data_IF_667850666878
#
_entry.id   IF_667850666878
#
_cell.length_a   1.000
_cell.length_b   1.000
_cell.length_c   1.000
_cell.angle_alpha   90.00
_cell.angle_beta   90.00
_cell.angle_gamma   90.00
#
_symmetry.space_group_name_H-M   'P 1'
#
loop_
_entity.id
_entity.type
_entity.pdbx_description
1 polymer ?
#
# COMPACT_ATOMS: atom_id res chain seq x y z
N UNK A 1 -22.79 56.49 -4.99
CA UNK A 1 -21.53 55.85 -5.00
C UNK A 1 -20.69 56.78 -4.45
N UNK A 2 -19.84 56.31 -3.81
CA UNK A 2 -18.65 57.57 -2.91
C UNK A 2 -17.49 57.35 -3.84
N UNK A 3 -17.49 59.18 -4.08
CA UNK A 3 -16.32 59.35 -4.67
C UNK A 3 -14.83 58.71 -3.92
N UNK A 4 -14.90 58.79 -2.97
CA UNK A 4 -13.92 58.13 -1.54
C UNK A 4 -13.40 57.18 -2.12
N UNK A 5 -14.57 55.82 -2.46
CA UNK A 5 -14.30 54.69 -2.33
C UNK A 5 -13.74 54.10 -3.97
N UNK A 6 -14.45 54.57 -4.94
CA UNK A 6 -13.87 54.84 -6.41
C UNK A 6 -12.41 55.49 -5.96
N UNK A 7 -11.73 56.43 -5.56
CA UNK A 7 -10.53 56.50 -5.57
C UNK A 7 -9.56 55.38 -5.13
N UNK A 8 -10.27 54.73 -3.94
CA UNK A 8 -9.60 54.26 -3.06
C UNK A 8 -9.30 52.63 -3.84
N UNK A 9 -10.04 52.33 -4.60
CA UNK A 9 -10.67 51.08 -5.43
C UNK A 9 -9.37 51.08 -6.40
N UNK A 10 -8.73 52.14 -6.80
CA UNK A 10 -8.14 52.87 -8.43
C UNK A 10 -6.64 52.47 -7.75
N UNK A 11 -6.59 53.30 -6.36
CA UNK A 11 -5.08 53.45 -5.94
C UNK A 11 -4.71 51.68 -5.35
N UNK A 12 -5.61 50.93 -4.66
CA UNK A 12 -5.53 49.58 -4.71
C UNK A 12 -4.93 48.78 -5.92
N UNK A 13 -5.79 49.58 -6.76
CA UNK A 13 -5.59 48.86 -8.33
C UNK A 13 -4.02 48.71 -8.67
N UNK A 14 -3.42 50.41 -8.74
CA UNK A 14 -2.43 50.72 -9.44
C UNK A 14 -1.02 49.89 -8.79
N UNK A 15 -1.10 49.54 -7.69
CA UNK A 15 0.22 48.93 -6.96
C UNK A 15 0.03 47.11 -6.99
N UNK A 16 0.60 46.74 -7.43
CA UNK A 16 0.87 45.20 -7.98
C UNK A 16 1.53 44.56 -6.81
N UNK A 17 2.53 45.22 -5.90
CA UNK A 17 3.57 44.27 -5.16
C UNK A 17 4.13 45.01 -4.02
N UNK A 18 3.48 46.12 -3.37
CA UNK A 18 3.92 46.53 -2.34
C UNK A 18 2.99 47.23 -1.24
N UNK A 19 1.86 47.45 -1.46
CA UNK A 19 1.00 48.09 -0.55
C UNK A 19 0.61 46.71 0.40
N UNK A 20 1.44 46.63 1.78
CA UNK A 20 1.42 46.01 2.99
C UNK A 20 -0.21 46.66 3.38
N UNK A 21 0.73 47.35 4.97
CA UNK A 21 -0.72 48.14 5.80
C UNK A 21 -1.62 48.82 4.85
N UNK A 22 -0.94 49.50 4.11
CA UNK A 22 -2.29 50.71 3.29
C UNK A 22 -2.91 50.01 2.61
N UNK A 23 -2.67 49.33 1.74
CA UNK A 23 -3.96 48.74 0.82
C UNK A 23 -4.92 47.85 2.28
N UNK A 24 -4.25 47.37 3.48
CA UNK A 24 -5.25 46.75 3.99
C UNK A 24 -6.13 47.82 4.69
N UNK A 25 -5.72 49.05 4.92
CA UNK A 25 -6.58 50.63 5.53
C UNK A 25 -7.26 50.93 4.39
N UNK A 26 -7.02 50.57 2.70
CA UNK A 26 -7.91 50.95 1.98
C UNK A 26 -8.94 49.99 1.29
N UNK A 27 -8.84 48.42 1.46
CA UNK A 27 -9.93 47.55 2.46
C UNK A 27 -10.76 47.98 2.78
N UNK A 28 -10.22 47.93 4.33
CA UNK A 28 -10.60 48.18 5.62
C UNK A 28 -11.77 49.37 5.44
N UNK A 29 -11.72 50.48 5.12
CA UNK A 29 -12.16 51.69 4.89
C UNK A 29 -13.35 51.69 4.02
N UNK A 30 -13.05 51.17 2.69
CA UNK A 30 -14.28 51.35 1.81
C UNK A 30 -14.87 49.86 1.57
N UNK A 31 -14.93 48.73 1.85
CA UNK A 31 -15.38 47.37 1.62
C UNK A 31 -15.91 47.05 3.51
N UNK A 32 -17.42 46.66 2.93
CA UNK A 32 -18.49 46.48 3.76
C UNK A 32 -17.96 44.51 4.41
N UNK A 33 -18.01 44.17 5.90
CA UNK A 33 -18.37 43.04 5.85
C UNK A 33 -19.23 42.08 5.39
N UNK A 34 -19.22 40.94 5.79
CA UNK A 34 -20.30 40.17 5.23
C UNK A 34 -21.25 39.87 6.61
N UNK A 35 -22.44 40.59 5.77
CA UNK A 35 -23.50 40.46 6.82
C UNK A 35 -24.16 41.73 6.89
N UNK A 36 -23.65 42.96 7.01
CA UNK A 36 -24.28 44.25 7.04
C UNK A 36 -24.97 44.53 5.52
N UNK A 37 -26.02 45.46 5.56
CA UNK A 37 -26.89 45.85 4.75
C UNK A 37 -26.34 46.45 4.01
N UNK A 38 -26.77 47.32 2.57
CA UNK A 38 -26.27 48.01 1.55
C UNK A 38 -26.56 49.49 2.05
N UNK A 39 -27.87 49.49 2.90
CA UNK A 39 -28.85 51.13 3.53
C UNK A 39 -28.04 51.36 4.77
N UNK A 40 -27.09 50.63 5.77
CA UNK A 40 -26.34 50.51 6.73
C UNK A 40 -24.96 51.25 7.17
N UNK A 41 -24.21 51.12 5.67
CA UNK A 41 -23.01 51.71 6.00
C UNK A 41 -22.66 51.89 4.28
N UNK A 42 -21.91 53.07 3.63
CA UNK A 42 -21.38 54.06 2.69
C UNK A 42 -20.53 52.99 2.03
N UNK A 43 -19.71 51.95 2.66
CA UNK A 43 -18.80 50.59 2.00
C UNK A 43 -19.31 50.21 1.35
N UNK A 44 -18.91 49.19 0.15
CA UNK A 44 -18.96 48.48 -0.70
C UNK A 44 -18.80 47.09 -0.79
N UNK A 45 -19.32 46.60 -1.64
CA UNK A 45 -19.32 44.77 -1.36
C UNK A 45 -17.58 44.82 -1.62
N UNK A 46 -16.97 43.46 -1.16
CA UNK A 46 -15.96 43.24 -1.83
C UNK A 46 -15.89 42.90 -3.16
N UNK A 47 -16.91 42.86 -4.03
CA UNK A 47 -16.92 42.13 -5.45
C UNK A 47 -16.95 43.72 -6.37
N UNK A 48 -18.15 44.49 -5.96
CA UNK A 48 -17.53 45.95 -5.95
C UNK A 48 -16.66 46.81 -5.91
N UNK A 49 -15.74 46.54 -4.88
CA UNK A 49 -14.47 47.30 -4.76
C UNK A 49 -13.38 46.55 -5.77
N UNK A 50 -13.43 45.05 -5.89
CA UNK A 50 -12.55 44.61 -7.26
C UNK A 50 -13.18 44.91 -8.31
N UNK A 51 -14.51 44.91 -8.88
CA UNK A 51 -14.35 45.70 -9.97
C UNK A 51 -13.82 47.06 -10.72
N UNK A 52 -14.02 48.08 -9.19
CA UNK A 52 -13.17 49.38 -9.53
C UNK A 52 -11.79 49.26 -9.50
N UNK A 53 -10.80 48.72 -8.70
CA UNK A 53 -9.96 48.06 -8.53
C UNK A 53 -9.31 47.51 -9.98
N UNK A 54 -9.92 46.86 -10.72
CA UNK A 54 -9.31 45.88 -12.34
C UNK A 54 -9.10 44.48 -10.93
N UNK A 55 -8.87 44.57 -10.07
CA UNK A 55 -8.46 42.88 -9.38
C UNK A 55 -9.59 41.49 -9.21
N UNK A 56 -9.20 40.64 -8.80
CA UNK A 56 -10.31 39.63 -8.17
C UNK A 56 -10.40 40.02 -6.76
N UNK A 57 -11.73 39.18 -6.36
CA UNK A 57 -12.45 39.35 -5.09
C UNK A 57 -11.73 38.68 -4.28
N UNK A 58 -11.38 38.15 -4.35
CA UNK A 58 -10.20 37.13 -3.56
C UNK A 58 -8.92 37.91 -2.76
N UNK A 59 -8.70 38.85 -3.87
CA UNK A 59 -7.08 39.59 -3.33
C UNK A 59 -8.20 40.60 -2.20
N UNK A 60 -9.18 41.53 -2.94
CA UNK A 60 -9.87 42.17 -1.40
C UNK A 60 -9.85 41.29 -0.29
N UNK A 61 -10.47 39.94 -0.40
CA UNK A 61 -10.65 39.42 0.41
C UNK A 61 -9.03 39.16 1.44
N UNK A 62 -8.40 38.76 1.43
CA UNK A 62 -7.35 38.71 2.07
C UNK A 62 -6.61 40.11 2.15
N UNK A 63 -6.48 41.00 1.72
CA UNK A 63 -5.89 42.01 2.74
C UNK A 63 -7.35 42.24 4.15
N UNK A 64 -8.52 42.06 3.51
CA UNK A 64 -9.55 42.24 4.73
C UNK A 64 -9.43 40.49 5.47
N UNK A 65 -9.35 40.01 5.50
CA UNK A 65 -8.79 38.52 6.97
C UNK A 65 -7.87 39.23 7.40
N UNK A 66 -6.42 39.98 6.55
CA UNK A 66 -5.39 40.67 7.19
C UNK A 66 -5.44 41.01 8.39
N UNK A 67 -6.14 42.14 7.88
CA UNK A 67 -6.60 43.61 8.43
C UNK A 67 -7.54 43.09 9.84
N UNK A 68 -8.73 41.90 9.77
CA UNK A 68 -9.24 41.70 10.60
C UNK A 68 -8.55 41.13 11.96
N UNK A 69 -7.96 40.14 11.29
CA UNK A 69 -7.22 39.31 12.50
C UNK A 69 -5.90 40.30 13.53
N UNK A 70 -6.05 41.28 12.78
CA UNK A 70 -4.73 42.68 13.43
C UNK A 70 -5.82 43.41 14.14
N UNK A 71 -6.88 43.54 13.97
CA UNK A 71 -7.75 44.41 14.65
C UNK A 71 -8.41 43.54 15.99
N UNK A 72 -8.54 42.18 16.00
CA UNK A 72 -8.49 41.60 16.99
C UNK A 72 -7.44 41.22 17.99
N UNK A 73 -6.38 41.44 17.51
CA UNK A 73 -5.04 41.31 18.36
C UNK A 73 -4.86 43.40 18.83
N UNK A 74 -5.82 43.80 18.71
CA UNK A 74 -6.16 45.51 19.04
C UNK A 74 -4.98 46.01 18.39
N UNK A 75 -4.08 45.97 17.36
CA UNK A 75 -3.29 46.73 16.52
C UNK A 75 -3.75 47.69 15.40
N UNK A 76 -4.72 47.61 14.98
CA UNK A 76 -5.50 48.60 14.24
C UNK A 76 -6.69 47.98 14.55
N UNK A 77 -7.75 49.80 14.26
CA UNK A 77 -9.06 49.37 14.26
C UNK A 77 -10.05 48.41 13.73
N UNK A 78 -11.48 47.84 14.50
CA UNK A 78 -12.25 47.01 13.81
C UNK A 78 -12.75 47.88 12.34
N UNK A 79 -13.37 46.94 11.30
CA UNK A 79 -13.67 47.66 10.13
C UNK A 79 -14.84 48.29 10.15
N UNK A 80 -15.85 47.76 11.36
CA UNK A 80 -17.03 48.90 11.53
C UNK A 80 -17.04 50.29 12.05
N UNK A 81 -15.83 50.19 12.64
CA UNK A 81 -14.94 52.12 13.28
C UNK A 81 -14.25 52.97 12.14
N UNK A 82 -14.12 52.23 10.69
CA UNK A 82 -13.62 52.83 9.81
C UNK A 82 -14.74 53.75 8.51
N UNK A 83 -14.90 54.70 8.37
CA UNK A 83 -15.47 55.17 7.36
C UNK A 83 -14.88 55.41 5.95
N UNK A 84 -15.41 55.62 4.80
CA UNK A 84 -14.55 55.70 3.62
C UNK A 84 -13.46 57.10 3.40
N UNK A 85 -12.37 57.14 3.41
CA UNK A 85 -11.32 57.79 3.14
C UNK A 85 -10.86 58.94 4.77
N UNK A 86 -11.32 57.55 5.61
CA UNK A 86 -10.74 57.93 7.03
C UNK A 86 -9.30 57.37 7.06
N UNK A 87 -8.07 57.84 7.38
CA UNK A 87 -6.95 58.17 8.14
C UNK A 87 -6.31 57.33 9.31
N UNK A 88 -5.60 56.28 9.64
CA UNK A 88 -5.03 55.74 10.71
C UNK A 88 -3.80 55.91 10.64
N UNK A 89 -3.20 55.52 11.95
CA UNK A 89 -1.84 55.28 12.26
C UNK A 89 -1.92 54.00 11.96
N UNK A 90 -0.93 53.64 11.13
CA UNK A 90 -0.64 52.03 10.67
C UNK A 90 0.94 51.80 11.46
N UNK A 91 0.35 50.51 11.68
CA UNK A 91 2.07 49.71 12.24
C UNK A 91 3.08 49.66 11.74
N UNK A 92 3.96 49.03 12.10
CA UNK A 92 5.53 49.03 11.73
C UNK A 92 5.22 47.97 10.19
N UNK A 93 5.49 48.51 9.16
CA UNK A 93 5.76 47.37 7.81
C UNK A 93 5.95 45.85 7.94
N UNK A 94 7.03 45.92 8.80
CA UNK A 94 7.35 44.20 9.37
C UNK A 94 6.60 44.24 9.73
N UNK A 95 5.69 44.03 10.52
CA UNK A 95 4.36 43.63 11.29
C UNK A 95 3.47 42.91 10.27
N UNK A 96 3.11 43.67 9.26
CA UNK A 96 2.36 43.20 8.10
C UNK A 96 2.31 41.64 7.40
N UNK A 97 3.84 41.17 7.63
CA UNK A 97 4.05 40.22 6.81
C UNK A 97 3.47 38.75 8.11
N UNK A 98 3.54 39.35 9.26
CA UNK A 98 2.60 37.86 10.64
C UNK A 98 1.16 37.94 9.80
N UNK A 99 0.34 38.68 9.35
CA UNK A 99 -1.08 39.19 8.79
C UNK A 99 -1.43 38.48 7.66
N UNK A 100 -0.42 39.12 6.80
CA UNK A 100 -1.06 38.66 5.48
C UNK A 100 -0.23 37.73 4.98
N UNK A 101 -0.84 35.89 4.59
CA UNK A 101 -0.26 35.19 4.02
C UNK A 101 -1.14 35.24 2.79
N UNK A 102 -0.46 34.69 1.40
CA UNK A 102 0.08 35.28 0.39
C UNK A 102 -1.21 34.19 -0.31
N UNK A 103 -0.91 32.69 0.30
CA UNK A 103 -1.76 31.41 0.17
C UNK A 103 -1.96 30.45 1.38
N UNK A 104 -3.53 30.33 2.08
CA UNK A 104 -3.76 29.82 3.08
C UNK A 104 -3.99 28.37 3.26
N UNK A 105 -3.24 27.39 3.05
CA UNK A 105 -3.29 26.03 3.34
C UNK A 105 -2.33 25.52 4.68
N UNK A 106 -1.15 26.33 4.88
CA UNK A 106 -0.86 26.67 6.33
C UNK A 106 -1.01 26.38 7.67
N UNK A 107 -2.32 26.97 7.67
CA UNK A 107 -3.16 26.82 9.06
C UNK A 107 -4.17 26.06 9.03
N UNK A 108 -4.09 25.18 7.89
CA UNK A 108 -5.67 23.79 8.13
C UNK A 108 -4.57 23.17 9.21
N UNK A 109 -5.78 22.02 9.78
CA UNK A 109 -4.77 21.01 10.22
C UNK A 109 -4.31 20.03 9.26
N UNK A 110 -4.54 19.83 7.88
CA UNK A 110 -3.53 19.42 6.78
C UNK A 110 -2.18 20.14 6.81
N UNK A 111 -2.19 21.42 6.54
CA UNK A 111 -1.17 22.57 6.24
C UNK A 111 -0.32 21.95 7.65
N UNK A 112 -0.81 22.39 8.96
CA UNK A 112 0.24 22.21 10.29
C UNK A 112 0.57 20.23 9.58
N UNK A 113 -0.11 19.50 9.89
CA UNK A 113 0.41 18.18 9.99
C UNK A 113 1.77 17.93 8.95
N UNK A 114 1.39 18.99 7.42
CA UNK A 114 2.93 18.70 6.41
C UNK A 114 3.76 19.59 6.88
N UNK A 115 3.46 20.67 7.40
CA UNK A 115 4.36 21.55 8.22
C UNK A 115 5.45 20.70 9.07
N UNK A 116 4.36 20.01 10.00
CA UNK A 116 5.34 19.46 10.60
C UNK A 116 6.62 18.52 10.38
N UNK A 117 5.66 17.40 9.72
CA UNK A 117 6.52 16.22 8.46
C UNK A 117 7.62 16.91 8.19
N UNK A 118 7.44 17.87 7.81
CA UNK A 118 8.60 18.30 6.93
C UNK A 118 9.57 19.01 7.93
N UNK A 119 9.08 19.43 9.08
CA UNK A 119 10.40 20.23 9.71
C UNK A 119 11.24 18.60 10.50
N UNK A 120 10.27 17.95 11.10
CA UNK A 120 11.29 16.63 11.52
C UNK A 120 11.91 16.32 9.99
N UNK A 121 11.79 15.99 8.94
CA UNK A 121 13.10 15.49 7.62
C UNK A 121 13.33 16.80 7.59
N UNK A 122 13.87 17.78 8.03
CA UNK A 122 14.91 19.21 8.31
C UNK A 122 14.30 19.74 6.48
N UNK A 123 13.47 20.03 6.57
CA UNK A 123 12.66 20.23 5.12
C UNK A 123 12.41 21.78 5.41
N UNK A 124 12.03 23.21 4.40
CA UNK A 124 11.23 24.30 4.96
C UNK A 124 9.78 24.16 4.45
N UNK A 125 9.04 24.00 5.61
CA UNK A 125 7.77 23.77 5.88
C UNK A 125 7.18 24.57 4.31
N UNK A 126 7.30 25.61 4.00
CA UNK A 126 6.80 26.06 2.59
C UNK A 126 6.74 25.24 1.57
N UNK A 127 7.87 24.75 1.57
CA UNK A 127 8.59 24.16 0.16
C UNK A 127 7.54 22.72 0.21
N UNK A 128 7.29 22.44 1.35
CA UNK A 128 6.23 21.12 1.61
C UNK A 128 4.53 21.52 1.00
N UNK A 129 4.25 22.59 2.15
CA UNK A 129 2.88 23.13 1.58
C UNK A 129 3.13 23.41 -0.32
N UNK A 130 3.96 23.95 -0.90
CA UNK A 130 3.65 24.01 -1.86
C UNK A 130 3.95 22.55 -3.02
N UNK A 131 4.33 22.26 -2.59
CA UNK A 131 4.39 20.88 -3.50
C UNK A 131 2.93 20.29 -3.11
N UNK A 132 2.68 20.16 -2.02
CA UNK A 132 1.05 19.43 -1.80
C UNK A 132 -0.03 20.14 -2.51
N UNK A 133 0.04 21.63 -2.25
CA UNK A 133 -1.00 22.13 -3.26
C UNK A 133 -0.32 22.14 -4.52
N UNK A 134 -0.22 21.39 -5.19
CA UNK A 134 0.38 21.05 -6.42
C UNK A 134 0.58 19.69 -7.16
N UNK A 135 -0.46 18.91 -6.96
CA UNK A 135 -0.43 17.63 -6.87
C UNK A 135 -0.08 17.35 -8.00
N UNK A 136 -0.54 17.72 -9.12
CA UNK A 136 -0.12 17.57 -10.97
C UNK A 136 1.39 17.91 -11.23
N UNK A 137 1.66 19.23 -10.61
CA UNK A 137 3.63 19.13 -10.82
C UNK A 137 3.90 17.74 -9.74
N UNK A 138 3.81 17.39 -8.98
CA UNK A 138 4.22 16.22 -7.95
C UNK A 138 4.15 15.47 -8.97
N UNK A 139 3.23 14.67 -9.58
CA UNK A 139 3.05 13.63 -10.88
C UNK A 139 3.56 13.85 -12.09
N UNK A 140 4.24 14.70 -12.44
CA UNK A 140 5.03 15.71 -13.01
C UNK A 140 6.41 14.89 -13.07
N UNK A 141 6.93 15.71 -11.64
CA UNK A 141 8.30 14.71 -11.13
C UNK A 141 8.89 13.07 -10.94
N UNK A 142 7.07 12.57 -10.38
CA UNK A 142 7.80 11.43 -10.42
C UNK A 142 7.58 10.34 -11.28
N UNK A 143 7.28 11.12 -12.31
CA UNK A 143 7.00 10.38 -13.74
C UNK A 143 8.18 10.62 -14.88
N UNK A 144 8.98 12.05 -14.41
CA UNK A 144 10.07 12.78 -15.08
C UNK A 144 11.52 12.21 -14.56
N UNK A 145 11.52 11.98 -13.50
CA UNK A 145 12.84 11.44 -12.72
C UNK A 145 12.35 9.96 -11.81
N UNK A 146 13.38 9.55 -12.21
CA UNK A 146 13.54 7.96 -11.24
C UNK A 146 13.65 8.20 -9.76
N UNK A 147 14.38 9.37 -9.60
CA UNK A 147 14.76 8.81 -7.98
C UNK A 147 13.71 9.74 -7.25
N UNK A 148 12.84 10.74 -7.41
CA UNK A 148 11.75 11.37 -7.18
C UNK A 148 10.73 10.45 -7.47
N UNK A 149 10.61 9.28 -8.21
CA UNK A 149 9.34 7.98 -8.49
C UNK A 149 9.85 7.11 -6.66
N UNK A 150 11.40 6.90 -6.77
CA UNK A 150 11.90 6.02 -5.85
C UNK A 150 11.02 6.36 -4.12
N UNK A 151 11.84 7.43 -4.00
CA UNK A 151 11.42 8.24 -3.05
C UNK A 151 9.43 8.04 -2.63
N UNK A 152 9.10 8.28 -3.49
CA UNK A 152 7.49 8.77 -3.60
C UNK A 152 6.93 7.55 -3.33
N UNK A 153 7.43 5.97 -3.55
CA UNK A 153 6.93 4.80 -3.57
C UNK A 153 7.77 4.17 -1.84
N UNK A 154 8.48 4.53 -1.70
CA UNK A 154 9.17 4.63 0.05
C UNK A 154 8.34 4.97 0.96
N UNK A 155 7.86 6.12 0.77
CA UNK A 155 7.32 6.83 1.36
C UNK A 155 5.80 6.58 1.59
N UNK A 156 5.23 5.81 0.63
CA UNK A 156 3.97 5.19 0.50
C UNK A 156 4.02 3.48 1.31
N UNK A 157 5.01 3.17 0.77
CA UNK A 157 5.41 1.63 1.59
C UNK A 157 5.36 2.04 3.25
N UNK A 158 5.91 3.13 3.96
CA UNK A 158 6.21 3.24 5.16
C UNK A 158 4.74 3.23 5.47
N UNK A 159 4.19 4.55 4.75
CA UNK A 159 2.48 4.81 4.99
C UNK A 159 1.71 2.98 5.26
N UNK A 160 2.16 2.87 4.13
CA UNK A 160 1.27 1.32 4.02
C UNK A 160 0.92 0.64 5.39
N UNK A 161 2.43 0.44 6.10
CA UNK A 161 2.65 -0.06 7.51
C UNK A 161 1.93 0.39 8.63
N UNK A 162 1.65 1.40 8.62
CA UNK A 162 0.94 2.43 9.23
C UNK A 162 -0.53 2.73 9.15
N UNK A 163 -1.05 2.37 7.26
CA UNK A 163 -2.59 2.84 7.46
C UNK A 163 -3.53 1.24 6.83
N UNK A 164 -4.15 0.67 7.96
CA UNK A 164 -4.76 -0.27 7.33
C UNK A 164 -5.87 -0.38 6.14
N UNK A 165 -6.25 1.58 5.93
CA UNK A 165 -7.45 1.62 4.76
C UNK A 165 -6.30 1.91 3.44
N UNK A 166 -5.45 2.61 3.71
CA UNK A 166 -4.34 2.39 2.56
C UNK A 166 -3.44 0.93 1.96
N UNK A 167 -3.66 0.02 2.98
CA UNK A 167 -3.20 -0.94 2.44
C UNK A 167 -4.26 -1.67 1.74
N UNK A 168 -5.55 -1.78 2.12
CA UNK A 168 -6.77 -2.19 1.39
C UNK A 168 -7.18 -1.85 0.42
N UNK A 169 -6.84 -0.08 0.05
CA UNK A 169 -6.94 0.24 -1.35
C UNK A 169 -6.26 0.21 -2.14
N UNK A 170 -4.85 -0.29 -1.46
CA UNK A 170 -3.67 -0.92 -2.59
C UNK A 170 -4.38 -2.20 -3.08
N UNK A 171 -4.41 -3.25 -2.00
CA UNK A 171 -4.61 -4.03 -2.63
C UNK A 171 -6.11 -4.51 -3.74
N UNK A 172 -7.01 -3.99 -2.96
CA UNK A 172 -7.95 -3.66 -4.30
C UNK A 172 -7.63 -3.20 -5.83
N UNK A 173 -6.43 -2.33 -5.93
CA UNK A 173 -6.02 -1.46 -6.93
C UNK A 173 -5.11 -2.36 -8.10
N UNK A 174 -4.04 -3.25 -7.07
CA UNK A 174 -3.78 -4.36 -7.54
C UNK A 174 -4.45 -5.47 -8.08
N UNK A 175 -5.20 -6.21 -7.46
CA UNK A 175 -6.51 -6.89 -7.73
C UNK A 175 -7.26 -6.65 -8.87
N UNK A 176 -7.63 -4.94 -9.70
CA UNK A 176 -8.11 -4.81 -10.03
C UNK A 176 -7.35 -4.75 -11.99
N UNK A 177 -6.00 -4.43 -11.19
CA UNK A 177 -4.73 -4.17 -12.96
C UNK A 177 -4.15 -5.47 -12.93
N UNK A 178 -4.80 -6.49 -13.66
CA UNK A 178 -4.53 -7.22 -13.98
C UNK A 178 -2.62 -7.64 -14.13
N UNK A 179 -1.99 -6.87 -14.78
CA UNK A 179 -0.42 -7.14 -15.02
C UNK A 179 0.31 -6.49 -13.67
N UNK A 180 -0.93 -5.85 -12.79
CA UNK A 180 0.01 -6.06 -11.49
C UNK A 180 -0.21 -7.22 -10.41
N UNK A 181 -1.76 -7.44 -10.54
CA UNK A 181 -1.96 -9.18 -10.02
C UNK A 181 -1.22 -10.44 -10.63
N UNK A 182 -0.56 -10.22 -12.01
CA UNK A 182 0.30 -10.94 -12.35
C UNK A 182 1.71 -10.61 -11.85
N UNK A 183 2.20 -9.79 -11.60
CA UNK A 183 3.57 -9.32 -11.44
C UNK A 183 3.61 -9.33 -9.88
N UNK A 184 2.54 -8.98 -8.73
CA UNK A 184 2.69 -9.68 -7.84
C UNK A 184 3.17 -11.05 -7.30
N UNK A 185 1.94 -11.50 -8.00
CA UNK A 185 1.80 -13.21 -8.25
C UNK A 185 3.43 -13.71 -8.79
N UNK A 186 3.96 -13.22 -9.57
CA UNK A 186 5.15 -13.44 -9.81
C UNK A 186 6.59 -13.42 -9.15
N UNK A 187 6.30 -12.05 -8.14
CA UNK A 187 7.44 -11.80 -7.18
C UNK A 187 7.32 -12.56 -5.91
N UNK A 188 5.42 -13.07 -5.64
CA UNK A 188 5.65 -13.86 -4.06
C UNK A 188 5.46 -15.12 -4.56
N UNK A 189 5.73 -15.64 -5.50
CA UNK A 189 6.40 -17.32 -5.75
C UNK A 189 7.73 -17.08 -6.18
N UNK A 190 8.49 -16.08 -6.07
CA UNK A 190 10.10 -15.94 -6.20
C UNK A 190 10.27 -15.63 -4.40
N UNK A 191 9.80 -15.29 -3.63
CA UNK A 191 9.55 -14.98 -2.52
C UNK A 191 9.74 -15.90 -1.88
N UNK A 192 8.18 -16.88 -2.13
CA UNK A 192 8.27 -18.45 -1.37
C UNK A 192 9.08 -19.43 -2.05
N UNK A 193 10.07 -19.32 -3.43
CA UNK A 193 11.28 -19.97 -3.67
C UNK A 193 12.27 -20.14 -3.09
N UNK A 194 13.01 -18.60 -2.85
CA UNK A 194 13.60 -17.76 -1.55
C UNK A 194 13.71 -18.63 -0.37
N UNK A 195 12.70 -18.54 0.12
CA UNK A 195 12.03 -18.84 1.54
C UNK A 195 11.69 -20.12 1.67
N UNK A 196 11.84 -20.92 0.59
CA UNK A 196 11.90 -22.35 0.83
C UNK A 196 13.40 -22.97 1.05
N UNK A 197 14.30 -22.26 0.30
CA UNK A 197 15.96 -22.19 0.50
C UNK A 197 16.25 -21.96 1.48
N UNK A 198 15.58 -21.00 1.80
CA UNK A 198 16.36 -19.95 3.19
C UNK A 198 15.78 -20.99 4.15
N UNK A 199 14.86 -21.64 4.15
CA UNK A 199 14.21 -22.73 5.66
C UNK A 199 15.07 -23.82 5.37
N UNK A 200 15.75 -24.04 4.06
CA UNK A 200 16.84 -25.59 4.50
C UNK A 200 18.21 -24.71 4.98
N UNK A 201 18.60 -24.27 4.21
CA UNK A 201 19.71 -23.31 5.40
C UNK A 201 19.45 -22.99 6.76
N UNK A 202 18.41 -22.36 6.79
CA UNK A 202 18.66 -21.91 8.52
C UNK A 202 17.80 -23.34 9.68
N UNK A 203 17.31 -24.46 8.89
CA UNK A 203 16.53 -24.99 9.76
C UNK A 203 16.59 -26.47 9.96
N UNK A 204 17.48 -26.20 8.83
CA UNK A 204 18.21 -28.00 8.65
C UNK A 204 17.65 -28.95 8.25
N UNK A 205 16.28 -28.24 8.05
CA UNK A 205 15.02 -29.66 7.78
C UNK A 205 14.79 -29.28 6.41
N UNK A 206 14.19 -30.39 5.47
CA UNK A 206 13.60 -30.74 4.38
C UNK A 206 12.41 -31.39 4.24
N UNK A 207 11.43 -31.03 3.19
CA UNK A 207 10.16 -31.63 3.42
C UNK A 207 10.13 -33.10 1.93
N UNK A 208 10.29 -33.85 2.18
CA UNK A 208 10.17 -34.93 1.09
C UNK A 208 8.91 -34.64 0.11
N UNK A 209 9.17 -35.35 -0.66
CA UNK A 209 7.52 -35.30 -1.63
C UNK A 209 6.51 -36.08 -1.43
N UNK A 210 6.68 -36.52 -0.02
CA UNK A 210 5.35 -37.16 0.56
C UNK A 210 4.95 -36.48 1.90
N UNK A 211 5.79 -35.27 2.08
CA UNK A 211 5.47 -34.68 2.63
C UNK A 211 6.27 -34.42 4.66
N UNK A 212 6.62 -35.64 4.63
CA UNK A 212 7.80 -35.96 5.34
C UNK A 212 8.80 -34.68 6.38
N UNK A 213 8.79 -34.77 7.09
CA UNK A 213 10.04 -33.74 6.86
C UNK A 213 11.38 -34.37 7.92
N UNK A 214 12.56 -34.34 7.09
CA UNK A 214 13.86 -35.00 8.02
C UNK A 214 14.72 -33.98 8.09
N UNK A 215 15.87 -34.27 8.40
CA UNK A 215 16.85 -33.46 8.35
C UNK A 215 18.16 -33.35 7.00
N UNK A 216 17.99 -32.34 6.61
CA UNK A 216 19.03 -31.87 5.71
C UNK A 216 20.00 -32.74 5.60
N UNK A 217 20.74 -33.65 5.37
CA UNK A 217 22.24 -33.68 4.93
C UNK A 217 22.99 -32.32 4.85
N UNK A 218 24.14 -32.28 5.36
CA UNK A 218 25.32 -31.28 5.32
C UNK A 218 25.38 -30.77 3.92
N UNK A 219 25.71 -31.52 2.78
CA UNK A 219 25.67 -30.94 1.32
C UNK A 219 24.58 -30.05 0.86
N UNK A 220 23.23 -30.85 1.10
CA UNK A 220 22.21 -29.73 0.93
C UNK A 220 22.51 -28.61 1.79
N UNK A 221 22.45 -28.67 3.05
CA UNK A 221 22.74 -27.25 3.95
C UNK A 221 23.61 -26.38 2.86
N UNK A 222 24.54 -26.64 2.74
CA UNK A 222 25.84 -26.09 1.87
C UNK A 222 25.36 -25.35 0.77
N UNK A 223 24.74 -26.11 0.21
CA UNK A 223 24.43 -25.74 -1.43
C UNK A 223 23.24 -24.74 -1.03
N UNK A 224 22.22 -24.89 -0.43
CA UNK A 224 21.30 -23.71 0.00
C UNK A 224 22.16 -22.72 0.43
N UNK A 225 23.03 -22.71 1.59
CA UNK A 225 23.48 -21.39 1.90
C UNK A 225 24.42 -21.09 0.63
N UNK A 226 25.04 -21.60 0.11
CA UNK A 226 25.96 -20.81 -1.37
C UNK A 226 24.70 -19.91 -2.29
N UNK A 227 23.36 -20.69 -2.75
CA UNK A 227 22.51 -20.03 -3.71
C UNK A 227 21.70 -18.70 -2.73
N UNK A 228 22.13 -18.36 -1.25
CA UNK A 228 21.67 -17.58 -0.83
C UNK A 228 22.20 -16.34 -1.10
N UNK A 229 23.72 -16.90 -0.70
CA UNK A 229 24.97 -15.82 -0.87
C UNK A 229 25.07 -15.42 -1.71
N UNK A 230 24.41 -16.25 -3.48
CA UNK A 230 24.50 -15.59 -4.79
C UNK A 230 23.47 -14.26 -4.88
N UNK A 231 21.88 -14.49 -4.29
CA UNK A 231 21.14 -13.71 -4.12
C UNK A 231 21.14 -12.72 -3.36
N UNK A 232 22.11 -12.81 -2.39
CA UNK A 232 22.47 -11.64 -1.31
C UNK A 232 23.72 -10.27 -2.25
N UNK A 233 24.17 -11.14 -3.11
CA UNK A 233 24.89 -10.12 -3.80
C UNK A 233 24.91 -9.70 -5.01
N UNK A 234 23.17 -9.99 -5.49
CA UNK A 234 22.74 -9.45 -6.29
C UNK A 234 22.28 -8.07 -6.58
N UNK A 235 22.57 -6.99 -7.63
CA UNK A 235 21.95 -6.03 -7.24
C UNK A 235 20.92 -5.65 -7.39
N UNK A 236 20.20 -4.54 -6.83
CA UNK A 236 18.62 -3.89 -6.92
C UNK A 236 18.14 -3.96 -8.28
N UNK A 237 18.21 -4.26 -9.23
CA UNK A 237 18.15 -4.66 -10.73
C UNK A 237 18.66 -5.52 -11.46
N UNK A 238 19.12 -6.62 -10.45
CA UNK A 238 19.14 -7.64 -11.61
C UNK A 238 18.27 -9.24 -11.36
N UNK A 239 17.55 -9.54 -12.07
CA UNK A 239 16.28 -10.51 -11.89
C UNK A 239 16.34 -11.25 -11.19
N UNK A 240 16.15 -11.44 -9.78
CA UNK A 240 16.16 -12.17 -8.78
C UNK A 240 15.26 -13.23 -8.48
N UNK A 241 14.15 -13.39 -10.03
CA UNK A 241 13.56 -14.54 -10.11
C UNK A 241 13.81 -15.51 -10.46
N UNK A 242 14.45 -15.54 -11.23
CA UNK A 242 15.57 -16.51 -12.51
C UNK A 242 16.54 -17.22 -11.22
N UNK A 243 16.96 -16.57 -10.58
CA UNK A 243 17.94 -16.91 -9.35
C UNK A 243 16.81 -18.07 -8.99
N UNK A 244 16.26 -16.90 -8.73
CA UNK A 244 14.94 -18.07 -6.99
C UNK A 244 14.29 -19.46 -7.75
N UNK A 245 14.57 -19.30 -8.81
CA UNK A 245 13.91 -20.90 -9.65
C UNK A 245 15.08 -21.65 -9.43
N UNK A 246 15.91 -21.28 -10.08
CA UNK A 246 17.33 -21.96 -10.76
C UNK A 246 17.42 -22.61 -9.55
N UNK A 247 17.75 -21.77 -8.18
CA UNK A 247 18.09 -22.27 -6.72
C UNK A 247 17.05 -23.26 -6.17
N UNK A 248 15.70 -22.65 -5.94
CA UNK A 248 14.45 -23.44 -5.84
C UNK A 248 15.07 -25.27 -6.80
N UNK A 249 14.45 -25.24 -8.09
CA UNK A 249 14.96 -26.25 -8.60
C UNK A 249 16.09 -27.21 -8.47
N UNK A 250 16.97 -26.61 -8.22
CA UNK A 250 18.44 -27.36 -7.43
C UNK A 250 18.02 -27.81 -6.58
N UNK A 251 17.88 -27.74 -5.43
CA UNK A 251 17.64 -28.16 -3.94
C UNK A 251 16.40 -28.69 -3.97
N UNK A 252 15.34 -28.80 -4.96
CA UNK A 252 14.08 -29.87 -4.91
C UNK A 252 14.60 -31.37 -5.35
N UNK A 253 15.91 -31.52 -6.58
CA UNK A 253 16.57 -31.75 -7.22
C UNK A 253 16.94 -32.58 -6.01
N UNK A 254 18.19 -32.35 -5.32
CA UNK A 254 18.81 -32.62 -4.53
C UNK A 254 17.84 -33.67 -3.82
N UNK A 255 16.79 -32.99 -2.89
CA UNK A 255 15.89 -33.83 -1.99
C UNK A 255 15.42 -34.45 -2.35
N UNK A 256 14.82 -34.54 -4.24
CA UNK A 256 14.87 -36.16 -4.69
C UNK A 256 15.41 -37.26 -4.76
N UNK A 257 16.68 -36.90 -4.83
CA UNK A 257 18.25 -37.88 -5.04
C UNK A 257 18.24 -38.25 -3.60
N UNK A 258 18.36 -37.32 -2.08
CA UNK A 258 18.43 -37.95 -1.21
C UNK A 258 17.42 -38.64 -0.97
N UNK A 259 15.92 -38.96 -1.24
CA UNK A 259 15.56 -39.81 -1.08
C UNK A 259 15.38 -40.86 -2.07
N UNK A 260 15.91 -40.84 -3.03
CA UNK A 260 16.24 -42.24 -4.27
C UNK A 260 17.17 -42.99 -3.38
N UNK A 261 18.36 -42.14 -2.88
CA UNK A 261 19.81 -42.58 -2.20
C UNK A 261 19.74 -43.60 -0.96
N UNK A 262 18.23 -43.12 -0.09
CA UNK A 262 17.82 -44.25 0.90
C UNK A 262 16.62 -44.91 0.87
N UNK A 263 17.48 -46.38 0.47
CA UNK A 263 16.13 -47.27 0.13
C UNK A 263 15.03 -47.52 1.69
N UNK A 264 15.36 -47.31 2.72
CA UNK A 264 13.78 -46.88 3.75
C UNK A 264 13.37 -46.06 3.14
N UNK A 265 14.32 -45.00 2.83
CA UNK A 265 13.47 -43.36 2.68
C UNK A 265 12.24 -43.79 2.04
N UNK A 266 12.66 -44.30 0.84
CA UNK A 266 11.46 -44.82 -0.49
C UNK A 266 10.62 -45.75 -0.16
N UNK A 267 10.68 -46.71 0.54
CA UNK A 267 9.49 -47.34 0.84
C UNK A 267 8.87 -47.15 1.81
N UNK A 268 9.08 -45.83 2.97
CA UNK A 268 8.46 -45.35 3.66
C UNK A 268 7.54 -43.97 3.02
N UNK A 269 8.44 -43.12 1.70
CA UNK A 269 7.48 -42.45 1.17
C UNK A 269 6.55 -42.83 0.32
N UNK A 270 6.85 -44.29 -0.51
CA UNK A 270 5.72 -44.69 -0.89
C UNK A 270 4.91 -45.46 -0.45
N UNK A 271 4.65 -46.01 1.03
CA UNK A 271 3.65 -46.28 2.15
C UNK A 271 2.98 -44.92 2.03
N UNK A 272 3.73 -43.96 2.66
CA UNK A 272 3.48 -42.84 3.18
C UNK A 272 2.09 -42.03 1.85
N UNK A 273 2.97 -42.31 0.62
CA UNK A 273 1.59 -41.67 -0.48
C UNK A 273 0.96 -42.75 -0.58
N UNK A 274 0.76 -44.10 -0.60
CA UNK A 274 -0.11 -44.71 -0.55
C UNK A 274 -1.18 -44.26 0.11
N UNK A 275 -0.75 -43.95 1.64
CA UNK A 275 -1.74 -44.31 2.70
C UNK A 275 -2.23 -42.39 2.26
N UNK A 276 -1.71 -41.59 2.21
CA UNK A 276 -2.70 -40.16 1.86
C UNK A 276 -3.54 -40.01 0.84
N UNK A 277 -3.34 -40.99 -0.27
CA UNK A 277 -4.31 -40.58 -1.47
C UNK A 277 -5.55 -42.17 -1.03
N UNK A 278 -5.46 -42.96 -0.06
CA UNK A 278 -6.29 -44.13 0.13
C UNK A 278 -6.90 -42.63 0.85
N UNK A 279 -6.75 -41.94 1.62
CA UNK A 279 -7.64 -41.20 3.13
C UNK A 279 -7.82 -39.86 2.19
N UNK A 280 -7.34 -39.25 1.12
CA UNK A 280 -7.87 -38.50 0.29
C UNK A 280 -9.39 -38.83 -0.71
N UNK A 281 -9.16 -39.81 -1.33
CA UNK A 281 -9.80 -40.34 -1.80
C UNK A 281 -11.38 -41.46 -0.91
N UNK A 282 -10.74 -42.12 0.37
CA UNK A 282 -12.25 -42.04 0.98
C UNK A 282 -12.98 -40.78 1.91
N UNK A 283 -12.32 -39.63 2.10
CA UNK A 283 -13.45 -38.72 2.02
C UNK A 283 -13.22 -37.61 1.27
N UNK A 284 -12.63 -38.21 -0.49
CA UNK A 284 -14.15 -37.51 -1.21
C UNK A 284 -15.02 -38.25 -1.33
N UNK A 285 -15.36 -39.52 -1.30
CA UNK A 285 -16.52 -40.15 -1.39
C UNK A 285 -17.19 -39.86 -0.17
N UNK A 286 -16.74 -39.85 1.09
CA UNK A 286 -17.60 -39.61 2.09
C UNK A 286 -18.55 -38.14 1.61
N UNK A 287 -18.10 -37.32 1.27
CA UNK A 287 -18.07 -35.66 1.33
C UNK A 287 -18.99 -35.83 0.02
N UNK A 288 -19.02 -36.49 -0.65
CA UNK A 288 -19.85 -36.64 -2.17
C UNK A 288 -21.40 -37.37 -1.41
N UNK A 289 -22.20 -36.24 -0.78
CA UNK A 289 -23.39 -36.56 -0.37
C UNK A 289 -24.65 -36.09 -1.72
N UNK A 290 -25.68 -37.25 -2.32
CA UNK A 290 -26.61 -36.88 -2.92
C UNK A 290 -27.78 -35.86 -2.37
N UNK A 291 -27.85 -36.21 -1.25
CA UNK A 291 -29.14 -35.80 -0.58
C UNK A 291 -30.21 -34.19 -1.14
N UNK A 292 -29.51 -33.34 -2.00
CA UNK A 292 -30.71 -32.05 -2.10
C UNK A 292 -30.34 -32.19 -3.82
N UNK A 293 -29.79 -33.64 -4.60
CA UNK A 293 -30.12 -33.29 -6.18
C UNK A 293 -31.03 -33.90 -6.93
N UNK A 294 -31.15 -33.45 -7.85
CA UNK A 294 -32.29 -33.93 -8.49
C UNK A 294 -31.97 -35.09 -9.42
N UNK A 295 -32.69 -36.25 -9.36
CA UNK A 295 -31.83 -37.86 -10.10
C UNK A 295 -32.20 -37.45 -11.76
N UNK A 296 -32.95 -36.47 -12.13
CA UNK A 296 -32.84 -36.73 -13.62
C UNK A 296 -31.86 -35.15 -14.06
N UNK A 297 -30.87 -34.48 -13.34
CA UNK A 297 -30.12 -33.70 -13.75
C UNK A 297 -28.65 -34.07 -13.60
N UNK A 298 -28.47 -34.96 -12.61
CA UNK A 298 -27.19 -35.39 -11.90
C UNK A 298 -26.84 -36.77 -12.30
N UNK A 299 -27.14 -37.87 -12.51
CA UNK A 299 -27.26 -38.97 -12.73
C UNK A 299 -26.93 -39.09 -14.74
N UNK A 300 -25.42 -39.04 -15.04
CA UNK A 300 -24.63 -39.58 -15.93
C UNK A 300 -25.04 -41.38 -15.84
N UNK A 301 -25.96 -41.83 -16.73
CA UNK A 301 -24.84 -43.20 -17.15
C UNK A 301 -24.03 -44.05 -17.00
N UNK A 302 -23.10 -43.39 -16.78
CA UNK A 302 -21.28 -43.57 -17.06
C UNK A 302 -20.76 -43.70 -15.38
N UNK A 303 -21.65 -43.03 -14.57
CA UNK A 303 -21.36 -42.72 -13.56
C UNK A 303 -20.84 -44.04 -12.26
N UNK A 304 -22.19 -45.05 -12.48
CA UNK A 304 -22.33 -46.12 -12.10
C UNK A 304 -20.90 -47.25 -12.55
N UNK A 305 -21.10 -47.11 -13.88
CA UNK A 305 -19.69 -48.08 -14.90
C UNK A 305 -18.47 -47.36 -13.99
N UNK A 306 -17.84 -46.00 -13.85
CA UNK A 306 -17.02 -45.43 -13.18
C UNK A 306 -16.69 -46.26 -11.85
N UNK A 307 -17.59 -46.37 -11.05
CA UNK A 307 -17.46 -46.53 -9.49
C UNK A 307 -17.22 -47.82 -9.47
N UNK A 308 -18.48 -48.97 -10.37
CA UNK A 308 -17.81 -50.44 -10.75
C UNK A 308 -16.13 -50.80 -10.85
N UNK A 309 -15.67 -49.91 -11.81
CA UNK A 309 -14.33 -50.12 -12.24
C UNK A 309 -13.16 -49.83 -11.30
N UNK A 310 -13.67 -49.12 -10.43
CA UNK A 310 -12.87 -47.99 -9.07
C UNK A 310 -13.17 -49.26 -8.26
N UNK A 311 -14.10 -49.78 -8.01
CA UNK A 311 -14.44 -50.54 -6.94
C UNK A 311 -13.51 -52.11 -7.51
N UNK A 312 -13.55 -52.69 -8.58
CA UNK A 312 -12.67 -53.83 -9.44
C UNK A 312 -11.21 -53.64 -9.30
N UNK A 313 -10.80 -52.86 -9.32
CA UNK A 313 -9.27 -51.73 -9.37
C UNK A 313 -8.49 -51.68 -7.64
N UNK A 314 -9.95 -51.63 -6.95
CA UNK A 314 -9.20 -51.34 -5.43
C UNK A 314 -9.51 -53.22 -5.13
N UNK A 315 -10.50 -53.82 -5.35
CA UNK A 315 -10.86 -55.10 -5.26
C UNK A 315 -9.03 -55.97 -5.77
N UNK A 316 -9.12 -55.67 -6.84
CA UNK A 316 -7.20 -56.24 -7.37
C UNK A 316 -6.26 -55.88 -6.38
N UNK A 317 -6.06 -54.22 -5.86
CA UNK A 317 -4.99 -53.81 -5.12
C UNK A 317 -4.78 -54.74 -4.12
N UNK A 318 -6.11 -55.03 -2.87
CA UNK A 318 -6.72 -55.78 -1.95
C UNK A 318 -5.95 -57.20 -2.28
N UNK A 319 -6.32 -58.09 -3.20
CA UNK A 319 -6.12 -58.89 -3.37
C UNK A 319 -4.16 -59.02 -3.73
N UNK A 320 -3.64 -57.79 -3.97
CA UNK A 320 -2.08 -58.14 -4.60
C UNK A 320 -1.31 -58.01 -3.07
N UNK A 321 -2.12 -57.05 -2.29
CA UNK A 321 -1.60 -56.94 -1.01
C UNK A 321 -1.65 -57.99 0.10
N UNK A 322 -3.06 -58.58 -0.06
CA UNK A 322 -2.91 -60.25 0.96
C UNK A 322 -1.90 -61.38 0.06
N UNK A 323 -2.16 -61.31 -1.20
CA UNK A 323 -0.97 -62.37 -1.37
C UNK A 323 0.24 -61.98 -0.92
N UNK A 324 0.89 -61.17 -0.87
CA UNK A 324 2.09 -60.28 -0.48
C UNK A 324 2.31 -60.61 1.09
N UNK A 325 1.52 -60.39 1.93
CA UNK A 325 1.69 -60.66 3.17
C UNK A 325 1.46 -62.38 3.28
N UNK A 326 0.70 -63.09 2.62
CA UNK A 326 0.82 -64.35 3.03
C UNK A 326 2.10 -65.22 2.01
N UNK A 327 2.99 -64.45 1.50
CA UNK A 327 4.46 -65.14 1.22
C UNK A 327 5.21 -64.48 2.09
N UNK A 328 5.59 -63.24 2.73
CA UNK A 328 6.45 -63.23 4.03
C UNK A 328 6.75 -64.82 4.98
N UNK A 329 7.84 -65.68 5.16
CA UNK A 329 7.78 -66.64 5.65
C UNK A 329 7.97 -65.68 7.11
N UNK A 330 7.68 -66.80 8.07
CA UNK A 330 7.54 -66.28 9.31
C UNK A 330 9.17 -66.97 9.73
N UNK A 331 9.29 -65.26 9.88
CA UNK A 331 10.86 -65.20 10.84
C UNK A 331 11.07 -64.61 12.24
N UNK A 332 10.58 -65.84 12.96
CA UNK A 332 11.09 -65.95 14.58
C UNK A 332 9.43 -66.69 15.46
N UNK A 333 9.80 -67.95 15.31
CA UNK A 333 9.16 -69.24 16.27
C UNK A 333 10.53 -69.33 16.69
N UNK A 334 10.32 -69.45 18.49
CA UNK A 334 11.45 -69.35 19.12
C UNK A 334 11.96 -70.95 19.23
N UNK A 335 13.38 -70.93 19.59
CA UNK A 335 14.26 -72.30 19.51
C UNK A 335 13.98 -73.15 20.75
N UNK A 336 13.10 -74.60 20.83
CA UNK A 336 13.18 -75.06 21.70
C UNK A 336 14.41 -76.24 21.79
N UNK A 337 14.56 -75.83 22.99
CA UNK A 337 15.57 -76.75 23.82
C UNK A 337 15.12 -78.03 24.26
N UNK A 338 15.66 -79.06 23.58
CA UNK A 338 15.94 -80.29 23.62
C UNK A 338 17.40 -81.08 23.22
N UNK A 339 18.35 -81.84 23.62
CA UNK A 339 18.54 -82.49 24.70
C UNK A 339 19.92 -82.35 25.33
#
# INVERSE_FOLDING_TARGET
MSDLVARDAREFGVYARTGGWAFGLLVARSVRPGGQSADETPKVSAKEFAGLAGCSPERVLRFYKAWDRAADDGLVPHFEELAPGQEVELPDAEVWLTYYVSRSSATSERGTAIAEAAAAEGIRPTKALEVAENPTALRAAILADPSTARAARAALLDRVREDPELQHELARDVVRTDDLKKAVASESRSADRIGYVRQIAESGRIRTPAGQTLDAPAELRQEAERHLSLLDELDDGEDSGEWANDAYDTMKNLVVETVEADPGLRVQERRTKFYSSLQRATRVFEELTFDDVDPQEFYEDDMVQQLEELQQAIGSCITALRGARGAAPEAGGPAQSVV
#
